data_IF_524376711817
#
_entry.id   IF_524376711817
#
_cell.length_a   1.000
_cell.length_b   1.000
_cell.length_c   1.000
_cell.angle_alpha   90.00
_cell.angle_beta   90.00
_cell.angle_gamma   90.00
#
_symmetry.space_group_name_H-M   'P 1'
#
loop_
_entity.id
_entity.type
_entity.pdbx_description
1 polymer ?
#
# COMPACT_ATOMS: atom_id res chain seq x y z
N UNK A 1 -3.24 -13.36 8.44
CA UNK A 1 -2.45 -12.62 9.27
C UNK A 1 -3.69 -11.96 10.10
N UNK A 2 -2.58 -11.71 11.66
CA UNK A 2 -3.93 -10.98 12.62
C UNK A 2 -3.18 -9.36 12.81
N UNK A 3 -4.13 -8.39 12.16
CA UNK A 3 -3.67 -7.57 11.91
C UNK A 3 -4.49 -6.11 13.10
N UNK A 4 -3.76 -5.64 13.62
CA UNK A 4 -3.93 -5.00 14.89
C UNK A 4 -4.39 -3.39 14.60
N UNK A 5 -5.39 -3.02 15.27
CA UNK A 5 -6.16 -1.80 14.60
C UNK A 5 -4.92 -0.56 14.31
N UNK A 6 -4.19 -0.84 15.53
CA UNK A 6 -3.15 0.38 15.10
C UNK A 6 -2.54 -0.06 13.54
N UNK A 7 -1.87 -0.99 13.02
CA UNK A 7 -1.48 -1.82 12.07
C UNK A 7 -2.44 -1.38 10.98
N UNK A 8 -3.53 -1.57 11.08
CA UNK A 8 -4.67 -1.41 9.70
C UNK A 8 -4.65 -0.01 9.33
N UNK A 9 -4.60 1.06 10.48
CA UNK A 9 -4.82 2.29 10.15
C UNK A 9 -3.56 3.11 9.87
N UNK A 10 -2.10 2.31 10.06
CA UNK A 10 -0.58 2.46 9.82
C UNK A 10 -0.70 1.95 8.37
N UNK A 11 -1.25 1.09 7.48
CA UNK A 11 -1.15 0.36 6.35
C UNK A 11 -2.12 1.19 5.30
N UNK A 12 -3.26 1.31 6.15
CA UNK A 12 -4.26 2.33 5.05
C UNK A 12 -3.36 3.67 4.89
N UNK A 13 -3.07 4.58 6.03
CA UNK A 13 -2.25 5.50 5.97
C UNK A 13 -1.40 5.61 5.15
N UNK A 14 -0.54 4.62 5.26
CA UNK A 14 0.76 4.03 4.39
C UNK A 14 0.52 4.38 2.70
N UNK A 15 -0.27 3.54 2.24
CA UNK A 15 -1.32 3.45 1.09
C UNK A 15 -1.87 4.60 0.55
N UNK A 16 -2.26 5.54 1.28
CA UNK A 16 -2.44 6.33 0.91
C UNK A 16 -1.53 7.85 0.67
N UNK A 17 -0.76 7.40 1.27
CA UNK A 17 0.63 8.55 1.28
C UNK A 17 1.27 7.88 -0.15
N UNK A 18 1.21 6.65 -0.22
CA UNK A 18 2.14 5.74 -1.39
C UNK A 18 1.56 6.43 -2.59
N UNK A 19 -0.13 6.71 -3.15
CA UNK A 19 -0.69 7.10 -4.47
C UNK A 19 -0.89 8.62 -4.29
N UNK A 20 -0.27 9.56 -3.39
CA UNK A 20 -0.35 10.78 -3.30
C UNK A 20 1.13 11.02 -3.58
N UNK A 21 1.94 9.74 -3.92
CA UNK A 21 3.72 10.38 -4.36
C UNK A 21 3.71 11.33 -5.87
N UNK A 22 2.90 10.81 -6.96
CA UNK A 22 3.16 11.38 -8.06
C UNK A 22 1.73 12.77 -8.16
N UNK A 23 1.25 12.74 -7.11
CA UNK A 23 0.14 14.29 -7.51
C UNK A 23 -1.16 13.64 -8.28
N UNK A 24 -1.35 12.20 -8.37
CA UNK A 24 -2.85 11.90 -9.08
C UNK A 24 -2.97 10.77 -8.62
N UNK A 25 -4.40 10.61 -8.48
CA UNK A 25 -4.71 9.26 -7.96
C UNK A 25 -6.03 8.85 -9.23
N UNK A 26 -5.70 7.73 -10.17
CA UNK A 26 -6.06 7.17 -11.15
C UNK A 26 -7.36 6.53 -10.33
N UNK A 27 -8.70 6.25 -11.80
CA UNK A 27 -9.61 5.76 -10.96
C UNK A 27 -9.38 4.22 -10.61
N UNK A 28 -8.20 3.50 -11.32
CA UNK A 28 -7.86 2.10 -10.54
C UNK A 28 -7.32 2.10 -9.24
N UNK A 29 -6.33 3.26 -8.71
CA UNK A 29 -6.03 3.14 -7.58
C UNK A 29 -7.51 3.41 -6.49
N UNK A 30 -8.07 4.33 -6.87
CA UNK A 30 -9.31 5.02 -5.88
C UNK A 30 -10.18 3.21 -5.80
N UNK A 31 -10.35 2.47 -7.36
CA UNK A 31 -10.70 1.24 -6.64
C UNK A 31 -10.26 0.42 -5.62
N UNK A 32 -8.48 0.10 -5.79
CA UNK A 32 -7.90 -0.70 -5.37
C UNK A 32 -7.58 -0.08 -3.47
N UNK A 33 -7.59 1.29 -3.45
CA UNK A 33 -7.93 1.72 -2.00
C UNK A 33 -9.57 1.53 -1.03
N UNK A 34 -10.47 1.68 -1.95
CA UNK A 34 -11.41 1.25 -1.58
C UNK A 34 -12.18 0.13 -1.04
N UNK A 35 -11.27 -1.37 -1.90
CA UNK A 35 -11.31 -2.40 -1.34
C UNK A 35 -10.54 -2.67 -0.70
N UNK A 36 -9.28 -2.63 -0.34
CA UNK A 36 -7.84 -2.34 0.89
C UNK A 36 -8.61 -1.85 1.68
N UNK A 37 -9.48 -0.47 2.48
CA UNK A 37 -10.05 -0.40 3.26
C UNK A 37 -10.80 -0.88 4.01
N UNK A 38 -11.74 -1.30 3.28
CA UNK A 38 -12.92 -2.50 3.21
C UNK A 38 -12.65 -3.48 4.10
N UNK A 39 -11.49 -4.07 3.37
CA UNK A 39 -10.71 -5.43 4.05
C UNK A 39 -9.68 -5.24 5.33
N UNK A 40 -9.43 -3.83 5.73
CA UNK A 40 -8.73 -3.79 7.08
C UNK A 40 -9.98 -3.48 8.00
N UNK A 41 -11.39 -3.68 7.45
CA UNK A 41 -12.46 -3.35 8.38
C UNK A 41 -12.74 -1.91 8.11
N UNK A 42 -12.56 -0.68 7.83
CA UNK A 42 -13.35 0.18 7.25
C UNK A 42 -14.31 0.60 6.56
N UNK A 43 -15.25 1.73 7.13
CA UNK A 43 -16.38 2.17 6.49
C UNK A 43 -16.24 2.81 5.23
N UNK A 44 -17.13 2.46 4.38
CA UNK A 44 -16.80 2.96 3.16
C UNK A 44 -17.08 4.40 2.93
N UNK A 45 -17.65 5.50 3.59
CA UNK A 45 -17.76 6.40 3.24
C UNK A 45 -16.49 7.58 3.83
N UNK A 46 -15.67 6.62 4.81
CA UNK A 46 -14.46 7.06 5.55
C UNK A 46 -13.43 7.54 4.16
N UNK A 47 -13.36 5.88 3.69
CA UNK A 47 -12.39 5.26 2.85
C UNK A 47 -12.73 6.64 1.49
N UNK A 48 -13.65 6.46 1.17
CA UNK A 48 -13.85 7.65 0.24
C UNK A 48 -13.48 8.95 0.14
N UNK A 49 -14.16 9.72 1.39
CA UNK A 49 -13.40 10.62 1.98
C UNK A 49 -11.99 10.84 1.78
N UNK A 50 -11.39 9.81 2.59
CA UNK A 50 -9.65 10.16 2.94
C UNK A 50 -8.93 9.62 1.22
N UNK A 51 -9.46 9.51 0.30
CA UNK A 51 -8.89 8.97 -1.04
C UNK A 51 -9.01 10.73 -2.01
N UNK A 52 -10.43 10.89 -1.62
CA UNK A 52 -10.48 12.68 -1.75
C UNK A 52 -9.84 13.71 -1.74
N UNK A 53 -9.41 13.60 -0.16
CA UNK A 53 -8.80 14.42 -0.06
C UNK A 53 -7.29 14.48 0.25
N UNK A 54 -6.84 12.76 0.35
CA UNK A 54 -5.72 13.02 0.65
C UNK A 54 -4.03 14.08 -0.27
N UNK A 55 -4.87 14.07 -1.38
CA UNK A 55 -3.94 15.31 -2.17
C UNK A 55 -3.67 16.55 -1.08
N UNK A 56 -5.22 17.24 -1.20
CA UNK A 56 -4.69 18.82 -0.41
C UNK A 56 -4.69 18.70 1.01
N UNK A 57 -4.56 17.54 1.70
CA UNK A 57 -4.65 17.26 3.30
C UNK A 57 -3.36 17.79 3.30
N UNK A 58 -3.08 18.84 4.44
CA UNK A 58 -1.51 19.19 4.91
C UNK A 58 -1.81 18.98 5.84
N UNK A 59 -2.47 18.37 7.19
CA UNK A 59 -2.57 17.69 8.23
C UNK A 59 -2.28 16.36 8.62
N UNK A 60 -2.00 15.44 7.26
CA UNK A 60 -1.69 14.24 7.41
C UNK A 60 -0.21 13.98 7.54
N UNK A 61 0.20 13.32 8.43
CA UNK A 61 1.29 12.84 9.01
C UNK A 61 2.28 12.26 8.03
N UNK A 62 3.31 12.16 7.34
CA UNK A 62 4.23 11.84 6.18
C UNK A 62 4.79 10.82 6.94
N UNK A 63 5.73 10.39 8.31
CA UNK A 63 5.67 9.31 8.55
C UNK A 63 5.71 8.70 7.98
N UNK A 64 6.92 7.13 7.62
CA UNK A 64 6.79 6.16 7.08
C UNK A 64 5.96 5.21 7.89
N UNK A 65 5.43 4.39 7.83
CA UNK A 65 4.26 3.49 8.61
C UNK A 65 5.89 2.72 9.31
N UNK A 66 5.67 2.72 10.71
CA UNK A 66 6.51 1.30 11.24
C UNK A 66 5.25 -0.14 12.02
N UNK A 67 5.38 -0.86 11.54
CA UNK A 67 4.09 -1.90 12.18
C UNK A 67 4.78 -2.76 13.22
N UNK A 68 4.17 -3.46 13.69
CA UNK A 68 4.25 -4.45 14.86
C UNK A 68 4.93 -5.72 14.83
N UNK A 69 4.92 -6.26 13.41
CA UNK A 69 6.24 -7.09 12.90
C UNK A 69 6.33 -7.21 11.50
N UNK A 70 7.44 -7.82 11.26
CA UNK A 70 8.22 -7.60 10.50
C UNK A 70 7.25 -8.54 9.24
N UNK A 71 6.18 -9.44 9.32
CA UNK A 71 5.37 -9.73 8.24
C UNK A 71 4.27 -8.72 7.86
N UNK A 72 3.89 -8.17 9.13
CA UNK A 72 3.21 -6.90 8.10
C UNK A 72 3.65 -5.86 7.15
N UNK A 73 4.91 -5.53 7.70
CA UNK A 73 5.38 -4.74 6.98
C UNK A 73 5.99 -5.31 5.79
N UNK A 74 5.87 -6.50 5.55
CA UNK A 74 6.59 -7.43 4.30
C UNK A 74 4.91 -7.45 3.55
N UNK A 75 3.85 -7.68 4.07
CA UNK A 75 2.74 -7.58 3.10
C UNK A 75 2.79 -6.40 2.83
N UNK A 76 2.38 -5.47 3.49
CA UNK A 76 2.56 -3.92 2.84
C UNK A 76 3.70 -3.67 1.93
N UNK A 77 4.84 -3.85 1.85
CA UNK A 77 5.15 -3.99 1.06
C UNK A 77 5.24 -4.45 -0.29
N UNK A 78 4.71 -5.29 -0.35
CA UNK A 78 4.46 -6.64 -1.57
C UNK A 78 2.75 -5.81 -2.02
N UNK A 79 1.91 -5.24 -1.18
CA UNK A 79 0.86 -4.75 -1.86
C UNK A 79 1.13 -3.53 -2.68
N UNK A 80 1.84 -2.35 -1.91
CA UNK A 80 2.18 -1.35 -2.35
C UNK A 80 3.05 -1.12 -3.95
N UNK A 81 3.99 -2.16 -3.52
CA UNK A 81 4.36 -2.26 -5.38
C UNK A 81 3.72 -3.18 -5.92
N UNK A 82 2.75 -3.61 -5.64
CA UNK A 82 1.71 -4.18 -6.56
C UNK A 82 0.59 -2.76 -6.98
N UNK A 83 0.67 -1.65 -5.60
CA UNK A 83 -0.35 -0.51 -6.40
C UNK A 83 0.52 0.35 -7.46
N UNK A 84 1.94 0.80 -6.91
CA UNK A 84 2.71 0.84 -7.50
C UNK A 84 2.99 0.72 -9.00
N UNK A 85 2.42 -0.20 -9.43
CA UNK A 85 2.31 -1.07 -10.58
C UNK A 85 0.97 -0.59 -11.41
N UNK A 86 0.03 -0.75 -10.51
CA UNK A 86 -1.18 -0.98 -11.20
C UNK A 86 -1.63 -0.21 -12.62
N UNK A 87 -1.37 0.99 -12.99
CA UNK A 87 -1.20 2.14 -14.02
C UNK A 87 -0.64 1.60 -14.79
N UNK A 88 0.46 0.73 -14.54
CA UNK A 88 1.61 0.15 -16.02
C UNK A 88 2.67 1.02 -15.52
N UNK A 89 2.67 2.25 -14.99
CA UNK A 89 3.93 3.10 -15.06
C UNK A 89 4.55 3.48 -13.73
N UNK A 90 5.66 2.81 -13.50
CA UNK A 90 6.23 2.80 -12.23
C UNK A 90 6.91 3.51 -12.21
N UNK A 91 6.35 4.95 -10.83
CA UNK A 91 7.46 5.84 -10.63
C UNK A 91 8.18 5.45 -9.55
N UNK A 92 9.36 6.05 -9.82
CA UNK A 92 10.88 6.20 -8.99
C UNK A 92 10.69 6.72 -7.92
N UNK A 93 9.60 7.44 -7.77
CA UNK A 93 9.45 8.02 -5.82
C UNK A 93 8.64 6.71 -4.94
N UNK A 94 7.73 6.43 -6.09
CA UNK A 94 6.48 5.44 -5.29
C UNK A 94 7.67 4.15 -4.71
N UNK A 95 8.73 3.59 -5.50
CA UNK A 95 9.58 2.90 -5.07
C UNK A 95 10.60 3.06 -4.36
N UNK A 96 11.14 4.24 -4.52
CA UNK A 96 11.77 4.88 -3.55
C UNK A 96 10.97 5.04 -2.14
N UNK A 97 9.69 5.64 -2.16
CA UNK A 97 8.86 5.69 -0.38
C UNK A 97 8.95 4.13 -0.02
N UNK A 98 8.86 3.01 -0.94
CA UNK A 98 8.40 1.97 -0.16
C UNK A 98 10.04 1.29 -0.09
N UNK A 99 10.90 1.93 -0.52
CA UNK A 99 12.29 1.02 -0.08
C UNK A 99 12.30 1.92 0.91
N UNK A 100 12.51 2.65 1.38
CA UNK A 100 12.52 3.97 2.91
C UNK A 100 11.78 3.17 4.11
N UNK A 101 10.66 2.97 3.56
CA UNK A 101 9.15 2.05 4.68
C UNK A 101 10.08 0.80 4.43
N UNK A 102 10.60 -0.04 4.24
CA UNK A 102 11.14 -1.28 4.28
C UNK A 102 12.42 -1.03 5.41
N UNK A 103 13.01 0.10 4.81
CA UNK A 103 13.79 0.18 5.86
C UNK A 103 14.13 0.53 7.42
N UNK A 104 12.43 1.31 7.54
CA UNK A 104 11.81 1.99 8.47
C UNK A 104 11.61 0.75 9.60
N UNK A 105 11.18 -0.36 9.28
CA UNK A 105 10.76 -1.86 9.46
C UNK A 105 11.78 -2.78 9.91
N UNK A 106 12.88 -2.15 9.40
CA UNK A 106 14.13 -3.50 9.05
C UNK A 106 13.86 -4.91 8.26
N UNK A 107 13.25 -4.53 7.29
CA UNK A 107 13.40 -5.56 6.31
C UNK A 107 14.77 -5.04 5.13
N UNK A 108 14.88 -6.32 4.70
CA UNK A 108 16.65 -6.52 4.39
C UNK A 108 16.64 -6.16 2.52
N UNK A 109 17.57 -4.97 2.55
CA UNK A 109 17.24 -4.63 1.14
C UNK A 109 17.36 -5.56 -0.10
N UNK A 110 18.23 -6.44 0.19
CA UNK A 110 18.30 -7.64 -1.05
C UNK A 110 16.92 -8.24 -1.10
N UNK A 111 15.99 -8.17 0.52
CA UNK A 111 14.58 -9.03 -0.02
C UNK A 111 13.45 -8.20 -0.78
N UNK A 112 13.83 -6.83 -0.58
CA UNK A 112 13.05 -5.78 -1.25
C UNK A 112 13.44 -5.76 -2.89
N UNK A 113 14.54 -5.66 -3.25
CA UNK A 113 14.76 -5.90 -4.37
C UNK A 113 14.65 -6.95 -5.62
N UNK A 114 14.63 -8.16 -4.89
CA UNK A 114 13.80 -9.55 -4.90
C UNK A 114 12.45 -9.16 -5.32
N UNK A 115 11.98 -8.67 -4.30
CA UNK A 115 10.30 -8.68 -4.46
C UNK A 115 9.85 -7.70 -5.66
N UNK A 116 10.62 -6.67 -5.56
CA UNK A 116 10.54 -5.37 -6.66
C UNK A 116 10.86 -5.62 -7.79
N UNK A 117 11.54 -6.83 -8.12
CA UNK A 117 12.08 -7.63 -9.48
C UNK A 117 11.50 -8.43 -10.22
N UNK A 118 10.61 -9.36 -8.61
CA UNK A 118 9.47 -10.58 -9.53
C UNK A 118 8.01 -9.97 -10.26
N UNK A 119 8.23 -8.63 -9.51
CA UNK A 119 6.69 -8.13 -10.38
C UNK A 119 7.23 -7.33 -11.44
N UNK A 120 8.17 -6.79 -11.87
CA UNK A 120 8.44 -5.89 -12.92
C UNK A 120 8.34 -7.64 -14.45
N UNK A 121 8.53 -8.76 -13.72
CA UNK A 121 8.90 -10.28 -14.49
C UNK A 121 7.30 -10.93 -14.60
N UNK A 122 6.57 -10.12 -14.25
CA UNK A 122 5.44 -10.95 -14.32
C UNK A 122 4.51 -9.78 -14.77
N UNK A 123 4.47 -10.07 -16.15
CA UNK A 123 3.79 -9.86 -16.99
C UNK A 123 2.12 -10.14 -16.80
N UNK A 124 0.83 -9.56 -16.48
CA UNK A 124 -0.27 -10.35 -15.77
C UNK A 124 -0.35 -10.78 -14.48
N UNK A 125 0.13 -9.85 -13.63
CA UNK A 125 -1.11 -9.97 -12.31
C UNK A 125 -2.35 -9.58 -12.31
N UNK A 126 -3.16 -10.02 -12.21
CA UNK A 126 -4.41 -9.82 -11.88
C UNK A 126 -4.83 -9.41 -10.27
N UNK A 127 -4.75 -7.92 -10.17
CA UNK A 127 -5.25 -7.40 -8.69
C UNK A 127 -5.91 -7.93 -8.04
N UNK A 128 -7.26 -8.58 -8.85
CA UNK A 128 -8.03 -9.04 -8.23
C UNK A 128 -7.36 -10.27 -7.30
N UNK A 129 -6.70 -11.30 -7.80
CA UNK A 129 -6.35 -12.33 -6.93
C UNK A 129 -5.83 -12.05 -5.08
N UNK A 130 -5.29 -11.07 -5.41
CA UNK A 130 -4.25 -10.98 -4.08
C UNK A 130 -5.44 -10.52 -2.81
N UNK A 131 -6.11 -8.79 -3.14
CA UNK A 131 -6.63 -8.66 -1.88
C UNK A 131 -8.09 -9.74 -1.48
N UNK A 132 -8.27 -10.91 -2.46
CA UNK A 132 -9.29 -11.86 -2.07
C UNK A 132 -8.10 -12.94 -0.98
N UNK A 133 -6.67 -12.90 -0.80
CA UNK A 133 -6.00 -13.69 0.26
C UNK A 133 -6.27 -12.97 1.89
N UNK A 134 -6.56 -11.49 1.58
CA UNK A 134 -6.67 -11.00 2.90
C UNK A 134 -8.32 -11.27 3.68
N UNK A 135 -9.22 -11.31 2.70
CA UNK A 135 -10.70 -11.99 2.98
C UNK A 135 -10.72 -12.79 3.82
N UNK A 136 -10.16 -13.87 3.35
CA UNK A 136 -10.15 -15.58 3.84
C UNK A 136 -9.30 -15.70 5.14
N UNK A 137 -9.49 -14.27 5.51
CA UNK A 137 -8.35 -14.84 7.25
C UNK A 137 -9.38 -14.12 8.37
N UNK A 138 -10.52 -14.12 8.01
CA UNK A 138 -11.62 -13.21 9.05
C UNK A 138 -12.65 -14.32 9.34
#
# INVERSE_FOLDING_TARGET
MNLSIVDASHYFRGMLLLIKTDRQITGQEFDIMKRLGKALGFEEQFCETAINEILDNPYIDTAHPVFSSKDVAQQFIKDGLTLAIADKEVHTGEVEWLQATAQKNDIDLQWFKQEARSLRGSDNLDIKLFFNNLVTMI
#
